data_IF_450805500440
#
_entry.id   IF_450805500440
#
_cell.length_a   1.000
_cell.length_b   1.000
_cell.length_c   1.000
_cell.angle_alpha   90.00
_cell.angle_beta   90.00
_cell.angle_gamma   90.00
#
_symmetry.space_group_name_H-M   'P 1'
#
loop_
_entity.id
_entity.type
_entity.pdbx_description
1 polymer ?
#
# COMPACT_ATOMS: atom_id res chain seq x y z
N UNK A 1 -12.36 50.23 31.99
CA UNK A 1 -12.51 49.70 30.66
C UNK A 1 -11.18 49.25 30.14
N UNK A 2 -10.64 48.02 29.84
CA UNK A 2 -9.41 47.64 29.18
C UNK A 2 -9.18 48.23 28.07
N UNK A 3 -8.19 48.19 27.32
CA UNK A 3 -6.68 47.93 28.00
C UNK A 3 -6.24 48.49 26.88
N UNK A 4 -4.67 48.95 26.89
CA UNK A 4 -3.01 48.98 26.38
C UNK A 4 -2.25 49.17 26.32
N UNK A 5 -0.97 48.33 26.09
CA UNK A 5 0.28 48.88 26.42
C UNK A 5 0.65 47.44 26.06
N UNK A 6 1.67 47.59 25.29
CA UNK A 6 2.45 46.08 24.80
C UNK A 6 3.41 45.49 25.15
N UNK A 7 4.30 44.41 25.33
CA UNK A 7 5.25 44.11 25.39
C UNK A 7 5.96 43.12 24.23
N UNK A 8 7.08 43.00 23.57
CA UNK A 8 7.43 42.26 22.75
C UNK A 8 8.06 40.75 23.48
N UNK A 9 7.50 40.09 22.54
CA UNK A 9 7.83 38.25 22.97
C UNK A 9 8.60 37.89 21.49
N UNK A 10 9.58 37.63 22.58
CA UNK A 10 11.15 36.83 21.50
C UNK A 10 10.41 35.44 21.33
N UNK A 11 10.52 35.28 20.32
CA UNK A 11 11.13 33.88 20.09
C UNK A 11 11.80 32.72 20.31
N UNK A 12 11.81 31.74 21.39
CA UNK A 12 13.00 30.49 21.50
C UNK A 12 12.68 29.50 20.65
N UNK A 13 14.01 29.05 19.76
CA UNK A 13 14.26 27.90 18.67
C UNK A 13 13.87 27.08 19.98
N UNK A 14 13.07 26.01 20.00
CA UNK A 14 12.44 24.56 20.36
C UNK A 14 12.59 23.68 19.29
N UNK A 15 13.74 23.14 19.20
CA UNK A 15 14.26 21.88 18.65
C UNK A 15 13.14 20.60 18.19
N UNK A 16 12.24 20.39 17.34
CA UNK A 16 11.75 19.63 17.03
C UNK A 16 12.15 18.55 17.11
N UNK A 17 11.81 17.72 17.74
CA UNK A 17 12.07 16.27 18.19
C UNK A 17 11.15 15.36 16.85
N UNK A 18 11.43 14.26 15.76
CA UNK A 18 11.23 14.03 14.84
C UNK A 18 9.54 13.10 15.76
N UNK A 19 8.28 14.09 15.31
CA UNK A 19 7.38 12.47 15.01
C UNK A 19 7.05 12.53 13.60
N UNK A 20 7.18 11.30 13.84
CA UNK A 20 6.62 10.33 12.61
C UNK A 20 4.82 10.42 12.90
N UNK A 21 4.32 10.40 11.78
CA UNK A 21 2.81 10.75 11.32
C UNK A 21 2.09 9.82 12.06
N UNK A 22 0.70 10.35 13.23
CA UNK A 22 0.10 9.90 13.80
C UNK A 22 -0.22 8.63 13.34
N UNK A 23 -0.33 7.49 14.28
CA UNK A 23 -1.08 6.44 13.89
C UNK A 23 -2.58 6.59 14.05
N UNK A 24 -3.03 6.53 12.57
CA UNK A 24 -4.40 7.09 12.62
C UNK A 24 -5.58 5.77 14.00
N UNK A 25 -6.37 6.74 14.07
CA UNK A 25 -6.91 5.84 14.79
C UNK A 25 -7.94 5.21 14.43
N UNK A 26 -8.50 3.82 14.57
CA UNK A 26 -8.79 2.22 14.01
C UNK A 26 -10.51 2.85 14.36
N UNK A 27 -11.02 3.07 12.95
CA UNK A 27 -12.75 3.09 13.24
C UNK A 27 -13.14 1.48 13.21
N UNK A 28 -14.14 1.57 14.10
CA UNK A 28 -14.60 0.28 14.38
C UNK A 28 -15.02 -0.44 13.04
N UNK A 29 -15.16 -1.55 12.40
CA UNK A 29 -15.90 -2.26 11.72
C UNK A 29 -15.22 -1.87 10.30
N UNK A 30 -13.95 -0.87 10.43
CA UNK A 30 -13.06 -0.93 8.94
C UNK A 30 -11.79 -1.80 9.32
N UNK A 31 -11.46 -2.80 8.40
CA UNK A 31 -10.58 -3.87 8.28
C UNK A 31 -9.23 -2.65 7.93
N UNK A 32 -8.37 -2.84 8.42
CA UNK A 32 -6.95 -2.31 8.46
C UNK A 32 -6.29 -2.99 8.42
N UNK A 33 -4.74 -2.33 7.16
CA UNK A 33 -3.81 -3.57 7.10
C UNK A 33 -3.19 -4.05 8.25
N UNK A 34 -2.90 -5.31 8.21
CA UNK A 34 -2.04 -6.00 10.06
C UNK A 34 -0.81 -5.64 9.97
N UNK A 35 -0.43 -5.23 11.16
CA UNK A 35 1.28 -5.23 10.74
C UNK A 35 1.79 -7.00 9.97
N UNK A 36 2.88 -6.71 10.29
CA UNK A 36 3.63 -8.12 9.48
C UNK A 36 3.47 -9.41 10.61
N UNK A 37 3.48 -9.16 12.05
CA UNK A 37 3.50 -10.03 12.93
C UNK A 37 2.34 -10.42 13.06
N UNK A 38 1.34 -9.61 13.05
CA UNK A 38 -0.26 -10.12 12.83
C UNK A 38 -0.75 -11.16 11.83
N UNK A 39 0.07 -10.54 10.57
CA UNK A 39 -0.73 -11.16 9.76
C UNK A 39 0.05 -12.53 9.59
N UNK A 40 1.38 -13.09 9.70
CA UNK A 40 1.85 -13.84 10.07
C UNK A 40 1.40 -15.23 11.40
N UNK A 41 0.55 -13.98 12.13
CA UNK A 41 -0.05 -14.74 13.13
C UNK A 41 -1.51 -15.88 12.36
N UNK A 42 -2.08 -14.62 11.79
CA UNK A 42 -3.46 -15.42 11.08
C UNK A 42 -3.00 -16.23 10.21
N UNK A 43 -1.71 -16.52 9.60
CA UNK A 43 -1.58 -17.67 8.67
C UNK A 43 -1.03 -18.50 9.54
N UNK A 44 -1.17 -18.95 10.83
CA UNK A 44 -1.23 -20.15 11.59
C UNK A 44 -2.20 -21.22 11.53
N UNK A 45 -3.53 -20.24 11.33
CA UNK A 45 -4.61 -20.92 10.69
C UNK A 45 -5.20 -21.23 9.31
N UNK A 46 -5.16 -22.72 9.01
CA UNK A 46 -5.28 -22.44 7.38
C UNK A 46 -7.06 -22.15 7.25
N UNK A 47 -7.02 -21.03 6.02
CA UNK A 47 -8.15 -20.41 5.38
C UNK A 47 -8.61 -19.05 6.34
N UNK A 48 -7.81 -18.68 6.97
CA UNK A 48 -8.34 -17.61 7.72
C UNK A 48 -7.58 -16.31 7.03
N UNK A 49 -6.88 -16.24 6.23
CA UNK A 49 -6.77 -15.03 5.43
C UNK A 49 -7.34 -14.66 4.14
N UNK A 50 -8.02 -16.00 3.96
CA UNK A 50 -9.17 -16.39 2.60
C UNK A 50 -10.56 -16.18 3.38
N UNK A 51 -11.19 -16.10 4.61
CA UNK A 51 -11.85 -15.69 5.10
C UNK A 51 -11.75 -14.13 5.33
N UNK A 52 -11.33 -13.62 5.95
CA UNK A 52 -10.81 -12.47 6.15
C UNK A 52 -10.95 -11.48 4.70
N UNK A 53 -10.47 -11.95 3.83
CA UNK A 53 -10.50 -10.79 2.32
C UNK A 53 -12.29 -11.54 1.82
N UNK A 54 -12.39 -12.77 2.19
CA UNK A 54 -14.18 -12.94 1.71
C UNK A 54 -15.04 -11.49 2.49
N UNK A 55 -14.89 -11.73 4.06
CA UNK A 55 -15.33 -10.95 5.20
C UNK A 55 -15.06 -9.75 4.61
N UNK A 56 -14.32 -9.41 4.02
CA UNK A 56 -14.22 -7.92 3.73
C UNK A 56 -15.22 -7.37 2.59
N UNK A 57 -15.23 -8.40 1.29
CA UNK A 57 -16.15 -8.16 0.06
C UNK A 57 -15.18 -8.49 -1.05
N UNK A 58 -14.03 -8.88 -0.66
CA UNK A 58 -12.70 -8.73 -1.90
C UNK A 58 -13.43 -10.25 -2.45
N UNK A 59 -13.57 -9.74 -4.10
CA UNK A 59 -14.13 -10.74 -5.25
C UNK A 59 -13.19 -11.87 -4.99
N UNK A 60 -13.74 -13.16 -4.62
CA UNK A 60 -13.25 -14.71 -4.83
C UNK A 60 -12.53 -14.58 -6.31
N UNK A 61 -12.67 -14.30 -7.76
CA UNK A 61 -11.73 -14.14 -8.35
C UNK A 61 -10.38 -13.41 -7.94
N UNK A 62 -10.87 -12.51 -7.47
CA UNK A 62 -9.10 -12.14 -6.92
C UNK A 62 -8.34 -12.48 -6.36
N UNK A 63 -8.44 -14.13 -5.32
CA UNK A 63 -7.56 -14.28 -4.69
C UNK A 63 -8.44 -15.86 -4.82
N UNK A 64 -8.17 -16.21 -6.34
CA UNK A 64 -8.42 -17.53 -6.63
C UNK A 64 -6.90 -17.86 -7.03
N UNK A 65 -6.45 -19.09 -6.74
CA UNK A 65 -5.48 -19.59 -6.61
C UNK A 65 -3.85 -18.65 -6.34
N UNK A 66 -4.22 -17.95 -5.08
CA UNK A 66 -3.43 -17.45 -4.58
C UNK A 66 -3.10 -18.11 -2.46
N UNK A 67 -1.87 -18.14 -2.99
CA UNK A 67 -1.21 -18.88 -1.41
C UNK A 67 -0.41 -18.06 -1.00
N UNK A 68 -0.98 -17.46 0.34
CA UNK A 68 -0.55 -16.60 1.03
C UNK A 68 1.07 -16.73 1.62
N UNK A 69 1.24 -18.25 1.47
CA UNK A 69 2.76 -18.57 1.64
C UNK A 69 3.35 -19.34 0.73
N UNK A 70 3.03 -19.26 -0.51
CA UNK A 70 3.31 -19.52 -1.15
C UNK A 70 4.78 -20.78 -1.08
N UNK A 71 4.00 -21.94 -0.97
CA UNK A 71 5.00 -23.23 -0.40
C UNK A 71 5.88 -23.24 0.58
N UNK A 72 5.59 -22.43 1.40
CA UNK A 72 6.72 -21.86 2.65
C UNK A 72 5.73 -22.03 3.60
N UNK A 73 6.77 -22.52 4.92
CA UNK A 73 6.33 -22.37 6.50
C UNK A 73 5.88 -21.29 6.60
N UNK A 74 5.17 -20.33 8.05
CA UNK A 74 4.97 -19.42 8.34
C UNK A 74 6.74 -19.21 9.15
N UNK A 75 7.36 -19.63 9.00
CA UNK A 75 9.16 -19.73 9.63
C UNK A 75 9.74 -19.63 8.58
N UNK A 76 9.87 -19.98 7.61
CA UNK A 76 10.32 -19.55 6.99
C UNK A 76 10.36 -18.57 5.94
N UNK A 77 8.92 -18.23 5.95
CA UNK A 77 8.32 -17.13 5.28
C UNK A 77 8.63 -15.95 6.13
N UNK A 78 8.36 -15.67 7.06
CA UNK A 78 9.14 -15.00 8.08
C UNK A 78 10.68 -14.42 7.82
N UNK A 79 11.15 -15.28 7.84
CA UNK A 79 12.38 -15.52 7.92
C UNK A 79 13.29 -14.46 6.38
N UNK A 80 12.29 -15.10 5.39
CA UNK A 80 12.74 -14.75 3.93
C UNK A 80 11.89 -13.19 3.65
N UNK A 81 10.67 -13.05 4.41
CA UNK A 81 10.23 -11.38 3.73
C UNK A 81 10.02 -10.49 4.95
N UNK A 82 10.88 -10.61 6.01
CA UNK A 82 10.75 -9.76 6.64
C UNK A 82 12.14 -9.06 7.93
N UNK A 83 12.09 -8.18 8.14
CA UNK A 83 13.09 -7.12 8.75
C UNK A 83 13.01 -7.07 10.52
N UNK A 84 14.01 -6.90 11.35
CA UNK A 84 13.61 -6.73 12.69
C UNK A 84 13.59 -4.59 12.67
N UNK A 85 12.75 -4.05 12.80
CA UNK A 85 12.48 -2.79 13.11
C UNK A 85 13.25 -2.35 14.01
N UNK A 86 13.56 -0.59 14.42
CA UNK A 86 14.54 -0.48 15.39
C UNK A 86 14.12 -0.54 16.89
N UNK A 87 12.63 -1.06 16.93
CA UNK A 87 12.44 -1.97 18.63
C UNK A 87 12.16 -2.81 18.68
N UNK A 88 12.52 -3.70 17.40
CA UNK A 88 12.70 -4.99 17.44
C UNK A 88 11.58 -5.72 16.87
N UNK A 89 10.41 -5.09 16.57
CA UNK A 89 9.16 -5.13 15.91
C UNK A 89 9.76 -6.09 14.77
N UNK A 90 8.88 -6.83 14.44
CA UNK A 90 8.89 -7.21 12.86
C UNK A 90 8.27 -6.48 11.49
N UNK A 91 8.96 -6.21 10.56
CA UNK A 91 8.19 -5.56 9.50
C UNK A 91 8.33 -6.15 8.17
N UNK A 92 7.77 -5.90 7.59
CA UNK A 92 7.93 -6.31 5.71
C UNK A 92 8.95 -5.71 5.21
N UNK A 93 10.26 -6.43 4.73
CA UNK A 93 11.32 -5.86 3.59
C UNK A 93 10.99 -5.34 2.35
N UNK A 94 10.47 -3.89 2.44
CA UNK A 94 9.83 -3.65 1.51
C UNK A 94 11.35 -3.20 0.45
N UNK A 95 12.06 -2.59 1.20
CA UNK A 95 13.89 -2.43 0.40
C UNK A 95 14.07 -3.48 -0.41
N UNK A 96 13.53 -4.57 0.02
CA UNK A 96 14.19 -5.91 -0.67
C UNK A 96 12.99 -6.46 -1.81
N UNK A 97 11.76 -6.40 -1.38
CA UNK A 97 10.09 -6.57 -1.97
C UNK A 97 10.23 -5.89 -3.00
N UNK A 98 9.77 -4.64 -2.87
CA UNK A 98 9.45 -3.70 -3.20
C UNK A 98 9.96 -2.28 -3.99
N UNK A 99 11.93 -2.53 -4.66
CA UNK A 99 12.51 -1.52 -4.77
C UNK A 99 11.75 -1.33 -6.20
N UNK A 100 12.43 0.02 -6.77
CA UNK A 100 11.69 0.90 -7.61
C UNK A 100 10.43 0.88 -7.44
N UNK A 101 9.80 1.55 -6.07
CA UNK A 101 8.40 1.27 -6.19
C UNK A 101 7.18 -0.27 -6.77
N UNK A 102 8.23 -1.68 -6.76
CA UNK A 102 7.81 -2.42 -6.67
C UNK A 102 7.44 -3.21 -8.51
N UNK A 103 7.55 -1.87 -9.24
CA UNK A 103 7.62 -2.11 -10.56
C UNK A 103 8.87 -2.95 -11.08
N UNK A 104 8.52 -3.91 -11.95
CA UNK A 104 9.28 -4.72 -12.60
C UNK A 104 10.95 -4.66 -13.60
N UNK A 105 10.29 -3.01 -14.15
CA UNK A 105 11.34 -2.16 -14.48
C UNK A 105 10.90 -0.97 -14.88
N UNK A 106 11.64 -0.23 -15.71
CA UNK A 106 10.99 0.84 -15.74
C UNK A 106 9.67 1.53 -16.52
N UNK A 107 8.74 2.54 -15.32
CA UNK A 107 7.56 2.96 -15.01
C UNK A 107 7.32 3.56 -16.33
N UNK A 108 6.39 3.56 -16.91
CA UNK A 108 5.89 4.88 -18.12
C UNK A 108 5.23 5.68 -17.16
N UNK A 109 6.12 7.02 -17.49
CA UNK A 109 5.52 8.48 -17.00
C UNK A 109 4.36 8.64 -17.62
N UNK A 110 3.23 9.19 -16.74
CA UNK A 110 2.21 9.72 -17.58
C UNK A 110 1.38 10.69 -16.61
N UNK A 111 0.65 11.74 -17.05
CA UNK A 111 0.14 12.77 -16.29
C UNK A 111 -1.70 12.27 -16.37
N UNK A 112 -2.59 11.31 -16.49
CA UNK A 112 -3.72 11.43 -16.55
C UNK A 112 -3.91 9.26 -16.45
N UNK A 113 -5.13 9.26 -16.57
CA UNK A 113 -5.25 7.68 -16.68
C UNK A 113 -6.30 8.04 -17.62
N UNK A 114 -6.43 7.06 -18.75
CA UNK A 114 -7.27 6.58 -19.64
C UNK A 114 -8.35 6.46 -19.58
N UNK A 115 -9.60 6.76 -20.06
CA UNK A 115 -11.03 6.69 -19.39
C UNK A 115 -11.97 5.37 -19.68
N UNK A 116 -10.99 4.53 -20.61
CA UNK A 116 -10.99 3.14 -21.28
C UNK A 116 -10.44 2.21 -20.11
N UNK A 117 -9.83 2.23 -19.18
CA UNK A 117 -9.28 1.82 -17.97
C UNK A 117 -10.29 1.95 -16.59
N UNK A 118 -10.45 0.84 -16.53
CA UNK A 118 -11.21 0.52 -15.49
C UNK A 118 -10.04 -0.34 -13.90
N UNK A 119 -10.27 0.38 -13.24
CA UNK A 119 -9.02 -0.23 -12.20
C UNK A 119 -9.33 -0.35 -10.46
N UNK A 120 -8.87 -1.58 -10.04
CA UNK A 120 -9.56 -1.77 -8.66
C UNK A 120 -8.04 -1.32 -7.77
N UNK A 121 -8.66 -1.41 -6.09
CA UNK A 121 -7.64 -1.53 -5.11
C UNK A 121 -8.08 -2.53 -4.50
N UNK A 122 -7.19 -3.25 -3.71
CA UNK A 122 -7.50 -3.57 -2.72
C UNK A 122 -6.18 -3.36 -1.13
N UNK A 123 -7.13 -2.97 -0.13
CA UNK A 123 -6.47 -1.99 0.89
C UNK A 123 -7.41 -0.41 0.89
N UNK A 124 -6.95 0.05 2.19
CA UNK A 124 -6.94 1.27 1.91
C UNK A 124 -7.12 2.18 1.19
N UNK A 125 -8.12 3.12 0.56
CA UNK A 125 -8.53 4.13 -0.12
C UNK A 125 -7.90 5.32 -0.28
N UNK A 126 -7.13 5.29 0.99
CA UNK A 126 -5.40 6.56 0.64
C UNK A 126 -4.28 6.26 0.25
N UNK A 127 -4.05 4.78 -0.07
CA UNK A 127 -3.01 4.43 -0.83
C UNK A 127 -2.70 4.79 -2.22
N UNK A 128 -1.79 4.83 -2.88
CA UNK A 128 -1.27 5.31 -4.30
C UNK A 128 -1.32 4.12 -5.34
N UNK A 129 -1.79 3.24 -4.89
CA UNK A 129 -1.61 1.71 -5.71
C UNK A 129 -2.72 1.30 -6.30
N UNK A 130 -2.68 1.14 -7.62
CA UNK A 130 -3.89 0.40 -7.62
C UNK A 130 -3.65 -0.70 -9.10
N UNK A 131 -4.27 -1.77 -9.49
CA UNK A 131 -4.30 -2.19 -10.82
C UNK A 131 -5.80 -2.73 -11.81
N UNK A 132 -5.32 -2.90 -13.46
CA UNK A 132 -6.60 -3.51 -14.14
C UNK A 132 -8.06 -4.33 -12.73
N UNK A 133 -8.97 -3.74 -12.99
CA UNK A 133 -9.80 -4.45 -12.02
C UNK A 133 -9.76 -5.60 -12.50
N UNK A 134 -10.14 -6.52 -10.94
CA UNK A 134 -10.32 -7.92 -11.59
C UNK A 134 -8.57 -9.01 -11.28
N UNK A 135 -7.67 -7.80 -10.82
CA UNK A 135 -6.26 -8.25 -11.12
C UNK A 135 -5.64 -9.44 -10.06
N UNK A 136 -5.58 -10.36 -10.36
CA UNK A 136 -5.83 -11.49 -8.98
C UNK A 136 -4.53 -11.27 -7.96
N UNK A 137 -4.43 -11.26 -6.97
CA UNK A 137 -3.71 -11.42 -5.72
C UNK A 137 -2.10 -11.97 -5.67
N UNK A 138 -1.91 -12.60 -6.48
CA UNK A 138 -0.96 -13.28 -7.10
C UNK A 138 0.33 -12.30 -8.11
N UNK A 139 -0.70 -12.00 -8.85
CA UNK A 139 0.07 -10.95 -9.65
C UNK A 139 0.39 -9.75 -9.27
N UNK A 140 -0.21 -8.70 -8.24
CA UNK A 140 -0.04 -7.95 -7.06
C UNK A 140 0.95 -7.92 -6.87
N UNK A 141 1.38 -9.03 -6.19
CA UNK A 141 2.80 -9.18 -5.57
C UNK A 141 3.18 -8.39 -4.04
N UNK A 142 1.85 -8.47 -3.22
CA UNK A 142 1.72 -7.83 -2.17
C UNK A 142 1.55 -9.11 -0.69
N UNK A 143 2.27 -8.52 0.02
CA UNK A 143 2.26 -9.23 1.59
C UNK A 143 0.60 -9.83 2.34
N UNK A 144 0.57 -10.98 2.65
CA UNK A 144 -0.68 -11.10 3.64
C UNK A 144 -1.17 -10.10 4.51
N UNK A 145 -2.62 -10.12 4.42
CA UNK A 145 -2.59 -9.44 5.97
C UNK A 145 -3.03 -7.85 4.92
N UNK A 146 -3.06 -7.71 4.16
CA UNK A 146 -3.51 -6.33 3.37
C UNK A 146 -5.07 -6.04 4.21
N UNK A 147 -5.33 -4.82 4.27
CA UNK A 147 -6.74 -4.78 4.36
C UNK A 147 -7.85 -4.94 3.62
N UNK A 148 -9.10 -5.62 3.97
CA UNK A 148 -10.04 -6.55 2.82
C UNK A 148 -10.87 -5.14 2.32
N UNK A 149 -10.37 -4.42 2.09
CA UNK A 149 -11.10 -2.85 1.12
C UNK A 149 -10.94 -3.04 -0.01
N UNK A 150 -11.97 -3.51 -0.77
CA UNK A 150 -11.94 -3.36 -2.22
C UNK A 150 -12.76 -2.29 -2.63
N UNK A 151 -11.92 -1.16 -3.82
CA UNK A 151 -12.32 -0.55 -4.28
C UNK A 151 -12.34 -0.52 -6.10
N UNK A 152 -13.29 0.15 -6.50
CA UNK A 152 -13.31 0.12 -8.06
C UNK A 152 -13.25 1.64 -8.69
N UNK A 153 -12.69 1.99 -9.53
CA UNK A 153 -12.90 3.31 -10.10
C UNK A 153 -12.25 3.25 -11.49
N UNK A 154 -12.71 3.88 -12.32
CA UNK A 154 -12.80 4.79 -13.87
C UNK A 154 -11.81 5.60 -14.34
N UNK A 155 -10.40 5.50 -14.68
CA UNK A 155 -10.07 6.47 -15.54
C UNK A 155 -10.87 7.81 -15.83
N UNK A 156 -11.09 8.68 -15.57
CA UNK A 156 -11.30 10.26 -16.31
C UNK A 156 -10.91 11.02 -17.63
N UNK A 157 -9.56 10.22 -17.85
CA UNK A 157 -8.88 10.78 -19.20
C UNK A 157 -8.03 12.07 -18.55
N UNK A 158 -9.07 13.47 -17.34
CA UNK A 158 -8.20 14.20 -17.13
C UNK A 158 -6.78 14.40 -16.43
N UNK A 159 -6.37 15.14 -17.04
CA UNK A 159 -4.65 15.31 -16.64
C UNK A 159 -4.83 15.90 -15.53
N UNK A 160 -3.92 15.39 -14.60
CA UNK A 160 -3.40 16.24 -13.17
C UNK A 160 -3.12 17.59 -12.84
N UNK A 161 -4.55 18.05 -12.03
CA UNK A 161 -4.44 19.54 -11.79
C UNK A 161 -3.38 20.30 -12.05
N UNK A 162 -3.12 21.48 -13.04
CA UNK A 162 -2.41 22.19 -12.71
C UNK A 162 -2.07 22.56 -11.38
N UNK A 163 -0.54 23.18 -11.28
CA UNK A 163 0.19 23.15 -9.78
C UNK A 163 0.18 22.09 -8.95
N UNK A 164 -0.37 20.66 -9.14
CA UNK A 164 0.06 19.49 -8.24
C UNK A 164 1.34 18.81 -9.34
N UNK A 165 2.71 18.63 -8.45
CA UNK A 165 3.39 18.13 -9.05
C UNK A 165 3.29 16.49 -8.41
N UNK A 166 2.13 15.73 -9.37
CA UNK A 166 1.89 14.60 -9.42
C UNK A 166 2.35 13.34 -10.84
N UNK A 167 2.20 12.56 -10.83
CA UNK A 167 2.99 11.44 -11.81
C UNK A 167 1.81 10.50 -11.54
N UNK A 168 1.36 9.97 -12.99
CA UNK A 168 1.01 8.14 -12.92
C UNK A 168 1.98 7.76 -13.46
N UNK A 169 2.52 6.68 -12.95
CA UNK A 169 3.41 5.54 -13.12
C UNK A 169 2.48 4.30 -13.49
N UNK A 170 2.78 4.25 -14.94
CA UNK A 170 2.24 2.37 -15.39
C UNK A 170 3.49 1.30 -15.54
N UNK A 171 3.06 0.56 -15.31
CA UNK A 171 3.97 -0.89 -15.35
C UNK A 171 3.85 -2.30 -14.64
N UNK A 172 4.65 -3.07 -15.33
CA UNK A 172 4.26 -4.79 -14.77
C UNK A 172 4.69 -4.19 -13.22
N UNK A 173 4.01 -5.61 -12.09
CA UNK A 173 4.43 -5.65 -11.02
C UNK A 173 5.84 -6.22 -10.35
N UNK A 174 6.64 -6.20 -9.82
CA UNK A 174 7.84 -7.28 -9.89
C UNK A 174 7.17 -8.57 -8.93
N UNK A 175 7.74 -9.56 -8.88
CA UNK A 175 7.93 -10.58 -7.92
C UNK A 175 7.70 -9.88 -6.62
N UNK A 176 7.50 -10.97 -5.38
CA UNK A 176 7.17 -10.11 -4.67
C UNK A 176 6.61 -11.42 -3.22
N UNK A 177 6.87 -11.35 -2.03
CA UNK A 177 6.36 -11.82 -1.33
C UNK A 177 6.21 -13.78 -1.71
N UNK A 178 7.27 -14.22 -2.49
CA UNK A 178 6.82 -15.34 -2.88
C UNK A 178 5.81 -15.69 -4.17
N UNK A 179 5.23 -14.67 -4.73
CA UNK A 179 4.50 -14.29 -5.39
C UNK A 179 4.82 -13.89 -6.77
N UNK A 180 4.27 -14.17 -8.14
CA UNK A 180 4.79 -14.24 -9.28
C UNK A 180 5.10 -12.73 -9.39
N UNK A 181 4.61 -12.02 -9.66
CA UNK A 181 4.09 -10.44 -10.08
C UNK A 181 3.16 -10.42 -11.48
N UNK A 182 3.07 -9.33 -11.81
CA UNK A 182 2.69 -8.77 -13.18
C UNK A 182 2.80 -9.65 -14.16
N UNK A 183 1.84 -10.77 -14.70
CA UNK A 183 1.42 -11.11 -16.51
C UNK A 183 0.75 -9.94 -16.76
N UNK A 184 -0.11 -9.48 -16.53
CA UNK A 184 -0.85 -8.59 -17.22
C UNK A 184 -0.23 -6.98 -16.94
N UNK A 185 -0.10 -6.26 -18.06
CA UNK A 185 0.08 -4.80 -18.26
C UNK A 185 -0.38 -3.89 -17.09
N UNK A 186 0.73 -2.80 -16.49
CA UNK A 186 -0.14 -2.22 -15.32
C UNK A 186 -0.67 -2.92 -14.10
N UNK A 187 -0.09 -1.93 -13.03
CA UNK A 187 0.15 -1.54 -11.89
C UNK A 187 0.21 -0.10 -12.06
N UNK A 188 -0.74 0.62 -11.27
CA UNK A 188 -0.82 2.03 -11.67
C UNK A 188 -0.42 2.81 -10.40
N UNK A 189 0.19 3.85 -10.10
CA UNK A 189 0.72 4.78 -9.01
C UNK A 189 0.74 5.96 -9.24
N UNK A 190 -0.01 6.75 -8.02
CA UNK A 190 -0.37 8.36 -7.82
C UNK A 190 1.11 8.79 -6.65
N UNK A 191 2.09 9.33 -7.70
CA UNK A 191 3.15 10.04 -6.67
C UNK A 191 3.38 11.38 -6.65
N UNK A 192 3.89 12.18 -5.96
CA UNK A 192 4.52 13.43 -5.76
C UNK A 192 5.60 12.99 -6.53
N UNK A 193 5.74 14.10 -7.92
CA UNK A 193 7.13 14.31 -8.67
C UNK A 193 7.74 14.89 -7.48
N UNK A 194 9.30 14.28 -7.16
CA UNK A 194 10.41 14.94 -6.69
C UNK A 194 10.76 16.22 -7.21
N UNK A 195 11.38 16.73 -6.44
CA UNK A 195 12.09 18.23 -7.02
C UNK A 195 12.85 18.01 -7.72
N UNK A 196 13.27 18.48 -8.39
CA UNK A 196 14.08 18.62 -9.92
C UNK A 196 15.69 19.05 -9.33
#
# INVERSE_FOLDING_TARGET
MTGDAGITGETPDGTGVGHGPPTPTKVPGIDYSLPAADALRVLKYPGAEFSRLADGGVPPSVFEGYEPLAGRTVQEFEREFTIAGSSGEIRWDWDVQAPNNGFAGDPLETNHIPTDLRLDRLGSNAGGYLSPEGTPLVERATPPGLAAQYHVFEGTGRSVPPGKDWLVLHGSAKDAFGQPGGRVPEKSRLMRSGPV
#
